data_IF_313563277545
#
_entry.id   IF_313563277545
#
_cell.length_a   1.000
_cell.length_b   1.000
_cell.length_c   1.000
_cell.angle_alpha   90.00
_cell.angle_beta   90.00
_cell.angle_gamma   90.00
#
_symmetry.space_group_name_H-M   'P 1'
#
loop_
_entity.id
_entity.type
_entity.pdbx_description
1 polymer ?
#
# COMPACT_ATOMS: atom_id res chain seq x y z
N UNK A 1 17.23 -49.27 21.82
CA UNK A 1 18.32 -48.35 22.27
C UNK A 1 17.37 -46.99 22.96
N UNK A 2 17.94 -46.67 23.79
CA UNK A 2 17.38 -45.60 24.04
C UNK A 2 17.37 -44.30 23.41
N UNK A 3 16.07 -43.89 23.06
CA UNK A 3 15.44 -43.22 22.20
C UNK A 3 16.21 -42.10 22.25
N UNK A 4 16.29 -41.31 23.37
CA UNK A 4 16.76 -39.93 23.80
C UNK A 4 18.38 -40.09 23.60
N UNK A 5 18.98 -41.45 24.16
CA UNK A 5 20.35 -41.19 23.86
C UNK A 5 21.02 -41.41 22.08
N UNK A 6 20.17 -41.89 21.38
CA UNK A 6 19.94 -42.20 19.81
C UNK A 6 20.27 -40.62 19.63
N UNK A 7 19.04 -39.67 20.00
CA UNK A 7 18.90 -38.04 19.57
C UNK A 7 20.24 -36.99 20.22
N UNK A 8 20.40 -37.48 21.65
CA UNK A 8 21.59 -36.66 21.94
C UNK A 8 22.97 -36.95 21.60
N UNK A 9 23.08 -38.12 21.01
CA UNK A 9 24.46 -38.41 20.05
C UNK A 9 24.33 -37.61 18.71
N UNK A 10 22.76 -37.45 17.74
CA UNK A 10 22.71 -37.01 16.40
C UNK A 10 23.00 -35.56 17.06
N UNK A 11 22.43 -34.76 17.82
CA UNK A 11 22.58 -33.66 18.42
C UNK A 11 23.94 -32.82 18.30
N UNK A 12 24.53 -33.92 19.03
CA UNK A 12 25.87 -33.74 19.40
C UNK A 12 27.04 -33.72 18.49
N UNK A 13 26.55 -34.46 17.09
CA UNK A 13 27.08 -34.85 15.93
C UNK A 13 26.86 -33.48 14.66
N UNK A 14 26.35 -32.81 15.54
CA UNK A 14 25.71 -30.82 14.16
C UNK A 14 24.17 -31.68 13.50
N UNK A 15 23.50 -32.50 13.88
CA UNK A 15 22.23 -33.00 13.36
C UNK A 15 21.38 -31.82 13.90
N UNK A 16 20.39 -31.21 13.40
CA UNK A 16 19.31 -30.42 13.94
C UNK A 16 18.01 -31.00 13.06
N UNK A 17 16.81 -30.29 14.16
CA UNK A 17 15.60 -31.03 13.60
C UNK A 17 15.30 -30.15 12.24
N UNK A 18 14.90 -30.19 11.31
CA UNK A 18 14.63 -29.70 9.99
C UNK A 18 13.05 -29.74 9.44
N UNK A 19 12.11 -29.35 10.42
CA UNK A 19 10.89 -29.29 10.20
C UNK A 19 10.39 -29.34 11.90
N UNK A 20 8.65 -29.01 11.77
CA UNK A 20 7.58 -29.27 13.04
C UNK A 20 8.02 -31.19 13.36
N UNK A 21 7.77 -30.83 14.82
CA UNK A 21 7.73 -32.58 15.18
C UNK A 21 6.45 -32.95 14.81
N UNK A 22 5.92 -34.22 14.55
CA UNK A 22 4.75 -34.66 13.43
C UNK A 22 4.74 -35.14 14.50
N UNK A 23 3.21 -35.33 15.42
CA UNK A 23 2.39 -36.07 16.10
C UNK A 23 1.65 -36.92 15.15
N UNK A 24 2.17 -38.37 15.06
CA UNK A 24 1.29 -38.95 13.35
C UNK A 24 -0.32 -39.13 13.88
N UNK A 25 -0.54 -39.26 15.32
CA UNK A 25 -1.68 -39.41 15.97
C UNK A 25 -3.08 -38.07 15.70
N UNK A 26 -2.40 -36.91 15.13
CA UNK A 26 -2.99 -35.91 14.60
C UNK A 26 -3.23 -35.80 13.14
N UNK A 27 -2.75 -36.24 12.52
CA UNK A 27 -3.05 -36.53 10.83
C UNK A 27 -3.82 -37.27 10.38
N UNK A 28 -4.14 -37.10 9.28
CA UNK A 28 -5.24 -37.82 8.42
C UNK A 28 -4.03 -38.27 7.70
N UNK A 29 -4.37 -39.48 6.85
CA UNK A 29 -3.92 -41.01 6.10
C UNK A 29 -3.65 -39.85 4.78
N UNK A 30 -4.42 -38.68 4.21
CA UNK A 30 -4.25 -37.86 3.32
C UNK A 30 -3.01 -36.69 3.69
N UNK A 31 -3.05 -36.28 5.02
CA UNK A 31 -2.00 -35.32 5.46
C UNK A 31 -0.74 -35.92 5.44
N UNK A 32 -0.59 -37.15 6.04
CA UNK A 32 0.42 -38.02 6.22
C UNK A 32 1.18 -37.72 4.35
N UNK A 33 0.65 -38.10 3.57
CA UNK A 33 0.98 -37.95 2.49
C UNK A 33 1.73 -36.59 1.65
N UNK A 34 0.99 -35.48 2.24
CA UNK A 34 1.23 -34.50 2.05
C UNK A 34 2.58 -34.00 2.53
N UNK A 35 3.00 -34.40 3.94
CA UNK A 35 3.59 -34.43 4.89
C UNK A 35 5.54 -34.89 4.41
N UNK A 36 4.74 -36.44 3.63
CA UNK A 36 5.88 -36.71 3.23
C UNK A 36 6.72 -36.24 1.43
N UNK A 37 5.81 -35.86 0.91
CA UNK A 37 5.87 -35.02 -0.19
C UNK A 37 6.66 -33.92 0.26
N UNK A 38 6.18 -33.22 0.79
CA UNK A 38 6.82 -31.61 1.30
C UNK A 38 8.32 -31.72 1.89
N UNK A 39 8.83 -32.68 2.98
CA UNK A 39 9.20 -32.96 3.65
C UNK A 39 11.02 -33.57 3.04
N UNK A 40 10.21 -34.63 1.64
CA UNK A 40 10.91 -35.79 1.42
C UNK A 40 11.62 -36.59 2.27
N UNK A 41 10.14 -37.29 2.95
CA UNK A 41 10.88 -37.93 4.13
C UNK A 41 11.10 -39.54 3.34
N UNK A 42 12.19 -39.99 3.60
CA UNK A 42 12.88 -41.36 3.18
C UNK A 42 11.88 -42.55 3.57
N UNK A 43 11.80 -42.78 4.86
CA UNK A 43 10.64 -43.65 5.18
C UNK A 43 9.43 -43.99 4.64
N UNK A 44 9.52 -45.48 4.23
CA UNK A 44 8.41 -46.15 3.90
C UNK A 44 6.89 -45.32 4.22
N UNK A 45 6.32 -44.89 3.38
CA UNK A 45 4.97 -44.47 3.04
C UNK A 45 3.74 -45.23 4.51
N UNK A 46 4.17 -46.58 3.97
CA UNK A 46 3.04 -47.70 4.76
C UNK A 46 3.20 -47.72 6.19
N UNK A 47 4.81 -47.67 6.80
CA UNK A 47 5.61 -47.69 7.89
C UNK A 47 4.37 -46.54 8.46
N UNK A 48 4.35 -45.20 8.18
CA UNK A 48 3.98 -44.12 8.33
C UNK A 48 2.57 -44.25 8.94
N UNK A 49 1.55 -44.82 8.36
CA UNK A 49 0.58 -44.84 7.70
C UNK A 49 0.14 -46.45 8.44
N UNK A 50 0.94 -47.39 9.52
CA UNK A 50 0.28 -48.43 9.79
C UNK A 50 -0.06 -47.75 11.71
N UNK A 51 -0.71 -48.22 11.85
CA UNK A 51 -1.81 -48.47 13.08
C UNK A 51 -0.86 -48.60 14.32
N UNK A 52 0.30 -49.38 14.05
CA UNK A 52 1.17 -49.51 14.78
C UNK A 52 2.39 -48.55 15.16
N UNK A 53 1.95 -47.54 14.41
CA UNK A 53 2.89 -46.13 14.44
C UNK A 53 2.73 -44.67 14.84
N UNK A 54 1.08 -45.12 15.16
CA UNK A 54 0.34 -43.73 15.33
C UNK A 54 0.18 -43.00 16.38
N UNK A 55 0.60 -43.73 17.31
CA UNK A 55 1.03 -43.36 18.85
C UNK A 55 2.26 -42.28 18.71
N UNK A 56 3.23 -42.89 17.89
CA UNK A 56 4.59 -42.40 17.41
C UNK A 56 4.81 -40.57 16.85
N UNK A 57 5.74 -39.97 17.57
CA UNK A 57 6.25 -38.77 16.63
C UNK A 57 7.63 -39.20 15.80
N UNK A 58 7.16 -38.50 14.48
CA UNK A 58 8.23 -38.52 13.52
C UNK A 58 9.31 -37.24 13.95
N UNK A 59 10.54 -37.28 13.89
CA UNK A 59 11.72 -35.75 14.34
C UNK A 59 12.51 -36.47 12.77
N UNK A 60 12.30 -35.42 11.57
CA UNK A 60 13.29 -34.88 11.30
C UNK A 60 14.77 -34.22 11.33
N UNK A 61 15.64 -35.23 11.03
CA UNK A 61 16.78 -34.31 11.56
C UNK A 61 17.75 -33.73 10.34
N UNK A 62 18.39 -32.59 9.90
CA UNK A 62 19.65 -32.28 9.30
C UNK A 62 20.69 -32.12 9.56
N UNK A 63 21.87 -32.65 8.86
CA UNK A 63 23.00 -32.07 9.81
C UNK A 63 23.78 -30.71 8.71
N UNK A 64 24.19 -29.83 9.89
CA UNK A 64 24.55 -28.31 9.47
C UNK A 64 25.27 -28.91 8.24
N UNK A 65 26.45 -28.88 8.19
CA UNK A 65 27.39 -29.22 7.35
C UNK A 65 27.17 -29.83 5.79
N UNK A 66 25.91 -31.24 5.73
CA UNK A 66 25.68 -31.44 4.61
C UNK A 66 24.16 -31.70 4.72
N UNK A 67 23.84 -32.27 3.37
CA UNK A 67 22.22 -32.71 3.08
C UNK A 67 21.83 -33.33 3.87
N UNK A 68 23.13 -34.39 4.71
CA UNK A 68 22.48 -35.96 4.85
C UNK A 68 21.20 -35.29 5.82
N UNK A 69 20.02 -36.64 5.82
CA UNK A 69 18.66 -36.43 6.77
C UNK A 69 18.45 -37.51 7.33
N UNK A 70 18.08 -37.39 8.49
CA UNK A 70 17.85 -39.08 9.68
C UNK A 70 16.60 -38.57 9.82
N UNK A 71 15.81 -39.55 9.37
CA UNK A 71 14.09 -39.42 10.17
C UNK A 71 14.25 -40.94 11.20
N UNK A 72 13.57 -40.47 12.73
CA UNK A 72 13.37 -40.67 13.87
C UNK A 72 11.93 -40.86 14.16
N UNK A 73 11.58 -42.05 14.03
CA UNK A 73 10.18 -42.50 14.52
C UNK A 73 10.20 -42.80 16.26
N UNK A 74 9.75 -42.18 16.83
CA UNK A 74 9.66 -42.69 18.07
C UNK A 74 8.26 -42.35 19.36
N UNK A 75 8.63 -43.12 20.05
CA UNK A 75 7.06 -42.76 21.40
C UNK A 75 8.00 -42.54 22.25
N UNK A 76 9.45 -42.81 22.44
CA UNK A 76 9.90 -41.66 23.85
C UNK A 76 9.39 -40.33 23.93
N UNK A 77 9.12 -40.30 25.25
CA UNK A 77 8.56 -38.57 25.77
C UNK A 77 9.32 -37.95 25.63
N UNK A 78 11.11 -38.61 26.52
CA UNK A 78 11.99 -37.79 26.89
C UNK A 78 12.35 -37.14 25.56
N UNK A 79 12.70 -38.01 24.58
CA UNK A 79 13.21 -37.81 23.39
C UNK A 79 12.16 -36.53 22.98
N UNK A 80 11.19 -36.89 22.59
CA UNK A 80 10.15 -35.75 22.27
C UNK A 80 10.28 -34.46 22.76
N UNK A 81 10.37 -34.29 24.12
CA UNK A 81 10.32 -33.30 24.88
C UNK A 81 11.63 -32.73 24.89
N UNK A 82 12.78 -33.16 24.60
CA UNK A 82 14.12 -33.08 24.31
C UNK A 82 13.83 -32.15 22.54
N UNK A 83 13.59 -32.67 21.80
CA UNK A 83 13.30 -32.20 20.11
C UNK A 83 12.78 -30.84 20.84
N UNK A 84 11.42 -30.75 21.11
CA UNK A 84 11.00 -29.71 21.60
C UNK A 84 11.05 -28.68 22.01
N UNK A 85 12.57 -28.87 23.56
CA UNK A 85 13.06 -28.08 23.72
C UNK A 85 14.45 -27.48 22.56
N UNK A 86 14.70 -28.52 22.35
CA UNK A 86 15.35 -27.99 20.68
C UNK A 86 14.72 -27.46 19.99
N UNK A 87 13.67 -27.57 19.36
CA UNK A 87 12.72 -26.43 18.35
C UNK A 87 12.80 -25.45 18.70
N UNK A 88 12.33 -24.76 20.49
CA UNK A 88 12.16 -23.55 20.90
C UNK A 88 13.27 -23.04 20.97
N UNK A 89 14.65 -23.76 21.27
CA UNK A 89 16.28 -23.17 21.03
C UNK A 89 16.40 -22.83 19.36
N UNK A 90 16.18 -23.86 18.40
CA UNK A 90 16.91 -23.52 17.22
C UNK A 90 15.79 -21.86 16.55
N UNK A 91 14.43 -22.28 17.00
CA UNK A 91 13.79 -21.04 16.84
C UNK A 91 13.76 -19.65 17.66
N UNK A 92 14.74 -19.70 18.55
CA UNK A 92 14.56 -18.39 19.43
C UNK A 92 15.23 -17.86 18.37
N UNK A 93 14.96 -16.03 18.21
CA UNK A 93 15.16 -14.84 17.67
C UNK A 93 16.34 -14.62 18.60
N UNK A 94 17.54 -14.44 17.34
CA UNK A 94 18.70 -14.12 17.29
C UNK A 94 19.27 -12.86 16.74
N UNK A 95 17.77 -11.93 16.01
CA UNK A 95 18.23 -10.68 15.46
C UNK A 95 17.03 -10.53 14.16
N UNK A 96 17.59 -9.71 13.49
CA UNK A 96 16.15 -9.15 12.47
C UNK A 96 16.55 -8.77 11.11
N UNK A 97 15.82 -9.70 10.06
CA UNK A 97 16.46 -9.05 8.58
C UNK A 97 15.05 -8.50 8.13
N UNK A 98 16.02 -7.17 7.48
CA UNK A 98 14.86 -6.23 6.92
C UNK A 98 15.51 -6.15 5.30
N UNK A 99 14.70 -6.36 4.38
CA UNK A 99 14.73 -6.35 2.76
C UNK A 99 13.86 -5.07 2.87
N UNK A 100 13.93 -4.34 1.82
CA UNK A 100 13.72 -2.82 1.57
C UNK A 100 14.01 -3.05 0.03
N UNK A 101 12.65 -2.27 -0.62
CA UNK A 101 12.60 -2.35 -2.41
C UNK A 101 12.69 -1.08 -2.59
N UNK A 102 12.73 -0.68 -3.58
CA UNK A 102 13.29 0.62 -3.70
C UNK A 102 12.71 0.53 -5.53
N UNK A 103 12.81 1.81 -5.63
CA UNK A 103 12.65 2.37 -7.44
C UNK A 103 13.21 3.48 -7.57
N UNK A 104 14.09 3.71 -8.83
CA UNK A 104 14.96 4.99 -8.76
C UNK A 104 14.33 5.37 -10.28
N UNK A 105 13.43 7.16 -10.01
CA UNK A 105 13.07 7.36 -10.88
C UNK A 105 13.78 8.83 -11.00
N UNK A 106 13.18 9.41 -12.70
CA UNK A 106 13.72 10.91 -12.66
C UNK A 106 15.07 10.93 -13.17
N UNK A 107 15.84 12.03 -13.98
CA UNK A 107 16.67 12.59 -13.71
C UNK A 107 16.86 13.79 -14.66
N UNK A 108 17.55 15.19 -14.57
CA UNK A 108 17.55 16.22 -14.90
C UNK A 108 17.50 16.35 -16.68
N UNK A 109 17.88 15.03 -17.52
CA UNK A 109 18.14 15.12 -18.66
C UNK A 109 16.56 14.82 -19.33
N UNK A 110 16.63 15.99 -20.36
CA UNK A 110 15.30 15.92 -21.18
C UNK A 110 15.21 15.01 -22.01
N UNK A 111 15.64 13.40 -22.07
CA UNK A 111 15.12 12.19 -22.67
C UNK A 111 15.25 10.76 -21.99
N UNK A 112 14.00 10.40 -22.13
CA UNK A 112 13.75 8.80 -21.27
C UNK A 112 15.23 7.80 -21.55
N UNK A 113 16.14 8.12 -20.58
CA UNK A 113 17.38 7.17 -20.80
C UNK A 113 16.67 6.21 -19.43
N UNK A 114 17.43 4.64 -20.02
CA UNK A 114 17.12 3.65 -18.43
C UNK A 114 18.54 4.14 -17.47
N UNK A 115 18.04 4.17 -16.80
CA UNK A 115 18.65 4.33 -15.24
C UNK A 115 19.26 3.28 -14.99
N UNK A 116 20.66 2.58 -15.52
CA UNK A 116 21.92 1.61 -15.05
C UNK A 116 22.25 1.98 -13.71
N UNK A 117 21.45 0.86 -12.95
CA UNK A 117 21.47 1.17 -11.39
C UNK A 117 22.95 0.09 -11.21
N UNK A 118 23.25 -0.40 -12.23
CA UNK A 118 24.74 -1.92 -11.93
C UNK A 118 25.96 -1.19 -11.12
N UNK A 119 26.22 -0.24 -11.79
CA UNK A 119 27.14 0.50 -10.82
C UNK A 119 26.56 1.37 -9.60
N UNK A 120 25.72 1.42 -9.47
CA UNK A 120 24.99 2.38 -8.26
C UNK A 120 25.32 1.49 -7.09
N UNK A 121 24.45 -0.03 -7.66
CA UNK A 121 23.93 -1.45 -6.57
C UNK A 121 26.11 -1.73 -6.18
N UNK A 122 26.62 -1.77 -7.05
CA UNK A 122 28.26 -2.01 -7.36
C UNK A 122 28.88 -1.42 -5.40
N UNK A 123 28.47 0.06 -6.03
CA UNK A 123 29.13 1.01 -4.73
C UNK A 123 28.71 1.08 -3.83
N UNK A 124 27.27 0.71 -3.51
CA UNK A 124 26.51 0.80 -2.14
C UNK A 124 26.39 -0.56 -1.34
N UNK A 125 26.65 -1.43 -2.25
CA UNK A 125 26.94 -3.02 -1.50
C UNK A 125 27.59 -2.25 -0.25
N UNK A 126 27.26 -2.80 0.90
CA UNK A 126 27.82 -2.94 2.03
C UNK A 126 27.91 -1.75 2.91
N UNK A 127 27.30 -0.87 2.18
CA UNK A 127 27.64 0.01 2.64
C UNK A 127 26.56 0.43 4.25
N UNK A 128 27.13 0.52 4.67
CA UNK A 128 26.38 0.72 6.61
C UNK A 128 25.71 -0.36 7.03
N UNK A 129 26.11 -2.30 6.00
CA UNK A 129 25.54 -3.13 6.36
C UNK A 129 24.59 -3.45 5.54
N UNK A 130 24.38 -2.56 4.75
CA UNK A 130 23.14 -2.69 3.67
C UNK A 130 23.98 -3.89 2.55
N UNK A 131 23.13 -5.17 1.62
CA UNK A 131 23.48 -5.46 1.15
C UNK A 131 22.55 -4.87 -0.51
N UNK A 132 23.27 -4.37 -1.32
CA UNK A 132 22.43 -4.03 -2.58
C UNK A 132 22.08 -5.57 -3.86
N UNK A 133 20.85 -5.85 -4.05
CA UNK A 133 20.29 -6.77 -5.46
C UNK A 133 19.55 -5.75 -6.27
N UNK A 134 20.11 -5.83 -7.54
CA UNK A 134 18.94 -5.59 -8.61
C UNK A 134 17.73 -6.24 -8.82
N UNK A 135 16.61 -5.14 -9.10
CA UNK A 135 15.42 -6.23 -9.14
C UNK A 135 15.62 -6.37 -10.78
N UNK A 136 14.55 -7.23 -11.59
CA UNK A 136 14.40 -7.83 -12.39
C UNK A 136 13.63 -7.01 -13.08
N UNK A 137 13.19 -5.92 -12.79
CA UNK A 137 12.75 -4.55 -13.35
C UNK A 137 13.47 -3.04 -13.78
N UNK A 138 13.74 -2.79 -14.66
CA UNK A 138 14.47 -1.66 -14.93
C UNK A 138 14.32 -0.47 -13.76
N UNK A 139 15.50 -0.04 -13.15
CA UNK A 139 15.53 1.01 -12.03
C UNK A 139 15.07 0.65 -10.90
N UNK A 140 15.07 -0.79 -10.74
CA UNK A 140 14.24 -1.23 -9.48
C UNK A 140 15.17 -1.60 -8.99
N UNK A 141 15.28 -1.75 -7.16
CA UNK A 141 16.35 -2.46 -6.47
C UNK A 141 15.81 -3.20 -5.01
N UNK A 142 16.63 -3.87 -4.39
CA UNK A 142 16.37 -4.42 -3.06
C UNK A 142 17.55 -4.46 -2.28
N UNK A 143 17.50 -4.09 -0.89
CA UNK A 143 18.15 -3.56 -0.06
C UNK A 143 18.39 -4.48 0.97
N UNK A 144 19.18 -5.24 1.54
CA UNK A 144 18.72 -6.30 2.81
C UNK A 144 19.72 -5.91 3.57
N UNK A 145 19.76 -5.78 5.07
CA UNK A 145 20.12 -5.45 5.76
C UNK A 145 19.69 -6.40 7.17
N UNK A 146 21.02 -7.31 7.78
CA UNK A 146 20.84 -7.66 9.43
C UNK A 146 21.21 -7.22 10.31
N UNK A 147 20.16 -7.46 11.44
CA UNK A 147 20.24 -6.69 12.44
C UNK A 147 20.43 -7.60 13.67
N UNK A 148 21.60 -7.50 14.51
CA UNK A 148 21.65 -8.26 15.04
C UNK A 148 20.67 -7.33 17.20
N UNK A 149 19.74 -6.77 16.66
CA UNK A 149 18.36 -6.61 17.71
C UNK A 149 17.21 -7.39 16.94
N UNK A 150 16.06 -7.50 17.82
CA UNK A 150 14.83 -7.74 17.77
C UNK A 150 13.65 -6.65 18.33
N UNK A 151 14.24 -5.56 18.59
CA UNK A 151 13.47 -4.09 18.91
C UNK A 151 12.88 -3.79 17.48
N UNK A 152 11.46 -3.09 17.18
CA UNK A 152 11.03 -2.41 16.64
C UNK A 152 11.58 -0.83 16.62
N UNK A 153 12.53 -0.62 17.53
CA UNK A 153 12.97 0.92 17.31
C UNK A 153 14.27 0.68 16.80
N UNK A 154 15.10 -0.43 16.67
CA UNK A 154 16.07 -0.63 15.78
C UNK A 154 15.90 -0.85 14.50
N UNK A 155 14.72 -1.55 14.31
CA UNK A 155 14.24 -1.64 12.60
C UNK A 155 13.63 -0.21 12.33
N UNK A 156 12.84 0.60 12.88
CA UNK A 156 12.72 1.94 12.21
C UNK A 156 13.89 2.58 12.20
N UNK A 157 14.66 2.90 13.11
CA UNK A 157 15.74 3.78 13.27
C UNK A 157 16.96 3.16 11.75
N UNK A 158 17.09 1.63 11.64
CA UNK A 158 17.72 1.61 10.54
C UNK A 158 16.83 2.12 8.80
N UNK A 159 15.93 1.57 8.59
CA UNK A 159 14.80 2.64 7.80
C UNK A 159 14.68 4.05 7.77
N UNK A 160 14.94 4.70 9.14
CA UNK A 160 14.88 6.46 8.70
C UNK A 160 16.59 6.73 8.11
N UNK A 161 17.68 5.30 9.12
CA UNK A 161 18.84 5.76 8.03
C UNK A 161 18.31 5.61 6.96
N UNK A 162 18.14 4.29 6.53
CA UNK A 162 18.14 4.05 4.71
C UNK A 162 17.73 5.31 4.10
N UNK A 163 16.12 5.77 4.88
CA UNK A 163 15.64 6.68 3.54
C UNK A 163 16.63 7.81 3.54
N UNK A 164 17.29 8.53 5.12
CA UNK A 164 17.87 9.60 4.37
C UNK A 164 19.22 9.46 3.78
N UNK A 165 19.68 8.14 3.59
CA UNK A 165 20.47 7.56 2.62
C UNK A 165 20.18 8.19 1.05
N UNK A 166 19.02 7.52 0.75
CA UNK A 166 18.55 8.05 -0.26
C UNK A 166 18.20 9.46 -1.09
N UNK A 167 17.74 10.16 0.29
CA UNK A 167 17.91 11.48 0.13
C UNK A 167 18.71 12.21 -0.41
N UNK A 168 19.65 11.91 0.32
CA UNK A 168 20.87 12.53 -0.02
C UNK A 168 21.32 12.14 -0.97
N UNK A 169 21.81 10.61 -1.72
CA UNK A 169 22.11 10.03 -2.75
C UNK A 169 20.91 11.21 -4.23
N UNK A 170 19.33 11.15 -3.91
CA UNK A 170 18.74 11.90 -4.65
C UNK A 170 18.97 13.07 -5.08
N UNK A 171 19.96 13.85 -4.08
CA UNK A 171 20.70 15.45 -4.40
C UNK A 171 21.91 14.83 -5.35
N UNK A 172 22.61 13.99 -4.56
CA UNK A 172 24.03 14.12 -5.44
C UNK A 172 23.78 13.54 -6.79
N UNK A 173 22.82 12.66 -6.86
CA UNK A 173 22.47 12.01 -8.38
C UNK A 173 21.80 12.30 -9.29
N UNK A 174 20.37 13.43 -8.88
CA UNK A 174 19.70 14.12 -9.44
C UNK A 174 18.85 13.00 -10.02
N UNK A 175 18.39 12.04 -9.12
CA UNK A 175 17.59 11.00 -9.47
C UNK A 175 16.68 10.44 -7.68
N UNK A 176 15.29 10.73 -8.28
CA UNK A 176 14.44 10.09 -6.88
C UNK A 176 14.84 8.79 -6.91
N UNK A 177 14.83 8.53 -5.60
CA UNK A 177 14.90 7.18 -4.72
C UNK A 177 13.66 6.96 -3.97
N UNK A 178 12.43 5.70 -4.31
CA UNK A 178 11.32 5.54 -3.55
C UNK A 178 11.45 4.11 -3.22
N UNK A 179 11.22 4.25 -2.04
CA UNK A 179 10.71 2.82 -0.94
C UNK A 179 9.22 3.08 -1.00
N UNK A 180 8.92 1.58 -1.84
CA UNK A 180 8.05 1.13 -2.07
C UNK A 180 7.33 0.46 -1.19
N UNK A 181 7.91 -0.72 -0.66
CA UNK A 181 7.84 -1.90 0.72
C UNK A 181 8.66 -2.38 1.42
N UNK A 182 9.22 -2.67 2.17
CA UNK A 182 9.69 -3.18 3.16
C UNK A 182 9.18 -4.84 3.47
N UNK A 183 10.06 -5.88 3.66
CA UNK A 183 9.84 -7.19 4.84
C UNK A 183 10.55 -7.05 5.61
N UNK A 184 10.31 -7.69 6.92
CA UNK A 184 11.18 -7.99 8.33
C UNK A 184 10.37 -9.22 8.40
N UNK A 185 11.90 -9.77 8.85
CA UNK A 185 12.08 -11.27 9.01
C UNK A 185 12.68 -11.55 10.35
N UNK A 186 12.18 -12.40 11.49
CA UNK A 186 12.97 -12.70 11.85
C UNK A 186 14.27 -13.49 11.78
N UNK A 187 15.48 -13.47 12.26
CA UNK A 187 16.96 -14.43 11.91
C UNK A 187 16.44 -15.17 13.77
N UNK A 188 16.25 -16.87 13.30
CA UNK A 188 16.32 -17.77 14.01
C UNK A 188 17.92 -18.37 13.92
N UNK A 189 18.08 -18.23 15.49
CA UNK A 189 19.34 -19.03 16.22
C UNK A 189 19.98 -20.11 14.78
N UNK A 190 19.03 -21.33 14.49
CA UNK A 190 19.98 -22.34 14.19
C UNK A 190 18.53 -22.32 12.88
N UNK A 191 18.33 -22.15 11.76
CA UNK A 191 17.25 -21.88 10.53
C UNK A 191 18.15 -21.67 9.54
N UNK A 192 16.92 -22.18 8.42
CA UNK A 192 16.85 -21.46 7.06
C UNK A 192 16.05 -19.94 7.31
N UNK A 193 16.67 -18.82 6.79
CA UNK A 193 15.68 -17.62 6.86
C UNK A 193 14.68 -17.86 5.79
N UNK A 194 13.70 -18.51 6.62
CA UNK A 194 12.28 -17.96 5.33
C UNK A 194 12.14 -16.64 5.18
N UNK A 195 12.97 -16.49 3.97
CA UNK A 195 12.92 -15.38 3.51
C UNK A 195 11.00 -15.64 2.75
N UNK A 196 10.20 -15.16 3.24
CA UNK A 196 8.60 -15.27 2.25
C UNK A 196 9.06 -14.15 0.85
N UNK A 197 9.45 -14.89 0.10
CA UNK A 197 9.36 -13.45 -1.71
C UNK A 197 8.44 -12.64 -1.25
N UNK A 198 8.39 -12.04 -1.92
CA UNK A 198 7.27 -11.09 -2.17
C UNK A 198 5.93 -11.79 -2.60
N UNK A 199 5.22 -11.80 -1.81
CA UNK A 199 4.05 -12.82 -2.44
C UNK A 199 3.38 -12.14 -3.67
N UNK A 200 3.28 -13.13 -4.56
CA UNK A 200 3.17 -12.55 -5.80
C UNK A 200 1.53 -13.32 -5.32
N UNK A 201 0.74 -11.52 -5.81
CA UNK A 201 -0.84 -11.39 -5.51
C UNK A 201 -0.80 -11.45 -7.12
N UNK A 202 -1.61 -12.95 -7.34
CA UNK A 202 -2.12 -12.49 -9.29
C UNK A 202 -3.28 -12.26 -9.08
N UNK A 203 -3.53 -11.20 -9.48
CA UNK A 203 -5.04 -10.24 -10.42
C UNK A 203 -5.90 -11.55 -10.70
N UNK A 204 -6.66 -11.21 -10.04
CA UNK A 204 -7.63 -12.37 -10.36
C UNK A 204 -7.92 -12.28 -12.01
N UNK A 205 -8.98 -13.31 -12.60
CA UNK A 205 -9.14 -12.93 -14.51
C UNK A 205 -10.43 -11.89 -14.09
N UNK A 206 -10.40 -11.21 -14.77
CA UNK A 206 -11.08 -9.90 -15.13
C UNK A 206 -12.21 -11.29 -15.46
N UNK A 207 -13.55 -10.68 -14.62
CA UNK A 207 -14.67 -11.72 -14.69
C UNK A 207 -15.91 -11.04 -15.89
N UNK A 208 -16.62 -11.99 -16.53
CA UNK A 208 -17.64 -11.30 -17.22
C UNK A 208 -18.72 -10.07 -16.88
N UNK A 209 -18.76 -9.65 -15.51
CA UNK A 209 -19.74 -8.80 -15.16
C UNK A 209 -18.73 -7.46 -15.34
N UNK A 210 -17.58 -7.73 -14.99
CA UNK A 210 -16.39 -6.70 -14.95
C UNK A 210 -16.34 -6.23 -16.62
N UNK A 211 -16.00 -6.62 -17.36
CA UNK A 211 -15.75 -6.97 -19.24
C UNK A 211 -17.23 -5.83 -19.40
N UNK A 212 -18.67 -6.10 -18.95
CA UNK A 212 -19.90 -5.94 -19.02
C UNK A 212 -20.00 -4.61 -18.71
N UNK A 213 -19.62 -4.13 -17.34
CA UNK A 213 -19.17 -2.62 -17.18
C UNK A 213 -18.23 -1.71 -17.50
N UNK A 214 -17.26 -2.52 -18.31
CA UNK A 214 -16.31 -1.75 -18.78
C UNK A 214 -16.68 -1.50 -19.85
N UNK A 215 -17.85 -1.95 -20.56
CA UNK A 215 -18.15 -1.47 -22.24
C UNK A 215 -19.55 -0.69 -21.99
N UNK A 216 -19.87 -0.70 -20.28
CA UNK A 216 -20.79 0.37 -20.26
C UNK A 216 -20.50 1.95 -19.82
N UNK A 217 -18.95 1.33 -18.87
CA UNK A 217 -18.34 3.15 -18.96
C UNK A 217 -17.69 3.46 -20.04
N UNK A 218 -17.64 3.02 -21.39
CA UNK A 218 -17.05 3.39 -22.26
C UNK A 218 -18.25 3.76 -23.20
N UNK A 219 -19.41 3.99 -22.97
CA UNK A 219 -20.94 4.37 -23.61
C UNK A 219 -20.56 6.45 -22.98
N UNK A 220 -20.43 6.48 -22.20
CA UNK A 220 -20.66 7.99 -21.54
C UNK A 220 -19.45 8.53 -20.96
N UNK A 221 -18.73 9.74 -21.34
CA UNK A 221 -18.24 10.70 -20.54
C UNK A 221 -17.59 11.08 -19.67
N UNK A 222 -18.77 11.19 -18.91
CA UNK A 222 -18.88 11.32 -17.38
C UNK A 222 -18.64 10.02 -16.28
N UNK A 223 -18.41 8.99 -16.83
CA UNK A 223 -18.31 7.48 -16.21
C UNK A 223 -16.74 7.52 -16.63
N UNK A 224 -15.95 8.01 -17.93
CA UNK A 224 -14.48 8.03 -18.19
C UNK A 224 -13.98 8.89 -17.65
N UNK A 225 -14.71 10.04 -16.71
CA UNK A 225 -14.02 10.94 -16.18
C UNK A 225 -13.99 10.57 -14.75
N UNK A 226 -15.12 9.81 -14.07
CA UNK A 226 -14.75 9.37 -13.30
C UNK A 226 -14.24 8.56 -12.73
N UNK A 227 -13.97 7.45 -13.94
CA UNK A 227 -12.85 6.23 -13.92
C UNK A 227 -11.13 7.09 -13.74
N UNK A 228 -11.14 8.01 -14.58
CA UNK A 228 -9.58 8.61 -14.89
C UNK A 228 -9.54 9.37 -13.62
N UNK A 229 -10.05 10.06 -12.51
CA UNK A 229 -10.24 10.89 -11.51
C UNK A 229 -9.81 9.47 -10.31
N UNK A 230 -10.67 8.85 -10.45
CA UNK A 230 -10.16 7.71 -9.35
C UNK A 230 -8.90 6.86 -9.78
N UNK A 231 -8.83 6.60 -11.40
CA UNK A 231 -7.00 6.03 -11.63
C UNK A 231 -6.23 7.31 -11.20
N UNK A 232 -6.39 8.05 -11.64
CA UNK A 232 -5.27 9.80 -10.93
C UNK A 232 -5.14 9.55 -9.74
N UNK A 233 -5.76 9.45 -8.97
CA UNK A 233 -6.03 9.76 -7.78
C UNK A 233 -5.03 8.22 -6.88
N UNK A 234 -5.20 6.69 -7.63
CA UNK A 234 -4.52 6.28 -7.22
C UNK A 234 -2.63 5.87 -7.64
N UNK A 235 -3.06 6.71 -8.77
CA UNK A 235 -1.40 7.11 -9.17
C UNK A 235 -0.40 7.92 -8.42
N UNK A 236 -0.93 8.82 -7.72
CA UNK A 236 -0.33 9.49 -6.62
C UNK A 236 0.01 9.03 -5.54
N UNK A 237 1.03 9.53 -4.90
CA UNK A 237 1.45 8.85 -3.88
C UNK A 237 1.47 9.76 -2.41
N UNK A 238 0.80 10.88 -2.35
CA UNK A 238 0.12 11.49 -1.52
C UNK A 238 -1.06 11.72 -1.53
N UNK A 239 -1.79 11.48 0.20
CA UNK A 239 -3.33 11.62 -0.16
C UNK A 239 -3.80 12.91 -0.06
N UNK A 240 -2.56 14.26 0.13
CA UNK A 240 -3.25 15.25 -0.50
C UNK A 240 -3.52 15.57 -1.56
N UNK A 241 -2.45 15.13 -2.85
CA UNK A 241 -1.90 15.06 -4.48
C UNK A 241 -3.15 14.32 -4.54
N UNK A 242 -3.68 13.12 -4.41
CA UNK A 242 -4.95 12.36 -3.77
C UNK A 242 -6.61 13.23 -4.07
N UNK A 243 -6.96 13.72 -2.58
CA UNK A 243 -7.61 14.89 -2.64
C UNK A 243 -7.62 16.05 -3.37
N UNK A 244 -6.77 16.61 -4.07
CA UNK A 244 -6.73 17.46 -5.22
C UNK A 244 -6.93 17.16 -6.44
N UNK A 245 -6.34 15.53 -7.00
CA UNK A 245 -7.34 15.45 -8.21
C UNK A 245 -8.87 14.39 -8.01
N UNK A 246 -8.85 14.05 -7.13
CA UNK A 246 -10.34 13.83 -6.80
C UNK A 246 -11.18 15.04 -6.85
N UNK A 247 -10.78 16.08 -6.21
CA UNK A 247 -11.32 17.65 -6.06
C UNK A 247 -12.06 18.05 -7.73
N UNK A 248 -10.86 18.20 -8.32
CA UNK A 248 -10.90 18.49 -9.24
C UNK A 248 -11.83 17.62 -10.60
N UNK A 249 -11.82 16.45 -10.27
CA UNK A 249 -12.84 15.44 -11.29
C UNK A 249 -14.55 15.77 -10.75
N UNK A 250 -14.17 15.68 -9.46
CA UNK A 250 -15.96 15.57 -8.68
C UNK A 250 -15.86 16.96 -8.85
N UNK A 251 -15.17 18.60 -8.58
CA UNK A 251 -16.01 19.45 -9.35
C UNK A 251 -15.98 19.56 -10.51
N UNK A 252 -15.51 18.93 -11.44
CA UNK A 252 -15.67 18.92 -12.91
C UNK A 252 -17.53 18.09 -13.49
N UNK A 253 -17.87 17.19 -12.54
CA UNK A 253 -19.10 16.39 -12.65
C UNK A 253 -19.73 16.79 -11.51
N UNK A 254 -19.80 17.19 -10.59
CA UNK A 254 -20.95 17.61 -9.99
C UNK A 254 -21.42 19.40 -9.90
N UNK A 255 -20.29 20.42 -9.82
CA UNK A 255 -20.69 21.05 -10.23
C UNK A 255 -21.51 21.80 -11.27
N UNK A 256 -22.95 21.90 -11.13
CA UNK A 256 -24.13 22.62 -12.15
C UNK A 256 -23.20 23.88 -12.52
N UNK A 257 -23.96 24.85 -13.64
CA UNK A 257 -23.74 25.93 -13.97
C UNK A 257 -24.37 26.90 -12.51
N UNK A 258 -23.01 28.32 -12.66
CA UNK A 258 -23.98 29.10 -11.36
C UNK A 258 -25.23 30.08 -11.94
N UNK A 259 -26.08 30.67 -11.32
CA UNK A 259 -27.13 31.06 -11.59
C UNK A 259 -26.93 32.00 -11.10
N UNK A 260 -27.32 33.40 -10.84
CA UNK A 260 -27.32 35.25 -10.79
C UNK A 260 -28.24 34.95 -9.77
N UNK A 261 -27.61 35.59 -8.37
CA UNK A 261 -28.23 35.96 -7.17
C UNK A 261 -29.52 36.82 -7.79
N UNK A 262 -29.04 38.21 -8.42
CA UNK A 262 -29.86 39.01 -8.89
C UNK A 262 -30.47 38.57 -9.85
N UNK A 263 -31.85 39.24 -10.16
CA UNK A 263 -32.75 39.33 -11.25
C UNK A 263 -32.36 40.23 -11.90
N UNK A 264 -32.77 40.63 -13.32
CA UNK A 264 -32.39 41.57 -14.31
C UNK A 264 -32.76 42.73 -13.85
N UNK A 265 -34.38 42.97 -13.58
CA UNK A 265 -34.96 44.40 -12.62
C UNK A 265 -34.25 44.79 -11.60
N UNK A 266 -33.54 44.07 -10.75
CA UNK A 266 -32.54 44.26 -9.48
C UNK A 266 -31.46 45.09 -9.99
N UNK A 267 -30.60 44.06 -10.75
CA UNK A 267 -29.65 44.86 -11.36
C UNK A 267 -29.84 46.41 -12.45
N UNK A 268 -30.77 46.61 -13.03
CA UNK A 268 -30.82 47.71 -13.74
C UNK A 268 -31.10 48.39 -12.75
N UNK A 269 -32.29 48.10 -11.64
CA UNK A 269 -32.19 49.43 -10.13
C UNK A 269 -31.03 50.01 -9.49
N UNK A 270 -29.91 48.78 -9.54
CA UNK A 270 -28.68 49.08 -8.64
C UNK A 270 -27.66 49.75 -9.88
N UNK A 271 -27.59 49.45 -10.75
CA UNK A 271 -27.02 50.20 -12.01
C UNK A 271 -27.38 51.99 -12.00
N UNK A 272 -28.71 52.24 -12.45
CA UNK A 272 -29.08 53.17 -12.48
C UNK A 272 -28.97 53.99 -10.74
N UNK A 273 -29.33 53.48 -9.55
CA UNK A 273 -28.64 54.17 -8.52
C UNK A 273 -26.79 54.28 -8.36
N UNK A 274 -26.18 53.74 -8.73
CA UNK A 274 -24.84 53.59 -9.15
C UNK A 274 -24.21 54.98 -10.21
N UNK A 275 -24.88 55.35 -11.13
CA UNK A 275 -25.01 56.77 -11.88
C UNK A 275 -25.52 57.49 -11.30
N UNK A 276 -26.03 57.77 -10.74
CA UNK A 276 -26.54 58.97 -9.72
C UNK A 276 -25.81 59.37 -8.49
N UNK A 277 -24.57 58.18 -8.48
CA UNK A 277 -23.28 58.38 -7.47
C UNK A 277 -21.98 59.53 -8.38
N UNK A 278 -22.74 60.50 -8.08
CA UNK A 278 -20.99 61.11 -8.46
C UNK A 278 -19.50 60.98 -8.68
N UNK A 279 -19.29 59.94 -7.59
CA UNK A 279 -17.98 59.61 -7.84
C UNK A 279 -17.95 58.45 -8.49
N UNK A 280 -19.23 58.10 -8.78
CA UNK A 280 -18.66 56.30 -9.94
C UNK A 280 -19.10 57.06 -11.02
N UNK A 281 -20.52 57.54 -11.43
CA UNK A 281 -20.59 58.36 -12.48
C UNK A 281 -19.31 59.15 -13.00
N UNK A 282 -18.51 59.60 -12.51
CA UNK A 282 -16.75 60.51 -13.08
C UNK A 282 -16.18 59.50 -13.60
N UNK A 283 -15.90 58.31 -12.86
CA UNK A 283 -14.82 56.65 -12.90
C UNK A 283 -15.99 55.91 -13.98
N UNK A 284 -15.93 56.01 -15.44
CA UNK A 284 -16.70 55.10 -16.40
C UNK A 284 -16.00 53.59 -16.09
N UNK A 285 -14.43 53.76 -16.15
CA UNK A 285 -13.79 52.17 -16.01
C UNK A 285 -14.53 51.62 -14.67
N UNK A 286 -14.59 51.98 -13.97
CA UNK A 286 -15.26 51.29 -12.40
C UNK A 286 -16.88 51.28 -12.58
N UNK A 287 -17.35 51.96 -13.17
CA UNK A 287 -19.17 51.99 -13.39
C UNK A 287 -19.15 50.99 -14.33
N UNK A 288 -18.31 50.65 -15.42
CA UNK A 288 -18.56 49.80 -16.24
C UNK A 288 -17.86 48.09 -15.37
N UNK A 289 -17.09 47.87 -14.98
CA UNK A 289 -16.60 46.79 -13.93
C UNK A 289 -17.65 46.43 -12.95
N UNK A 290 -18.45 47.73 -12.49
CA UNK A 290 -19.30 46.56 -11.36
C UNK A 290 -20.53 46.59 -12.33
N UNK A 291 -20.69 46.85 -13.71
CA UNK A 291 -21.88 46.19 -14.58
C UNK A 291 -21.37 44.94 -15.21
N UNK A 292 -20.01 44.75 -15.50
CA UNK A 292 -19.72 43.83 -15.55
C UNK A 292 -20.18 42.27 -14.25
N UNK A 293 -19.65 43.08 -13.54
CA UNK A 293 -19.45 42.10 -12.00
C UNK A 293 -21.05 41.74 -12.08
N UNK A 294 -22.11 42.47 -11.80
CA UNK A 294 -23.72 41.95 -11.70
C UNK A 294 -23.85 41.20 -12.94
N UNK A 295 -23.56 41.28 -14.14
CA UNK A 295 -23.55 40.27 -15.39
C UNK A 295 -23.59 39.35 -15.18
N UNK A 296 -22.06 38.77 -14.22
CA UNK A 296 -21.16 37.53 -14.65
C UNK A 296 -21.95 36.72 -13.34
N UNK A 297 -22.86 35.21 -13.30
CA UNK A 297 -22.87 34.55 -12.63
C UNK A 297 -22.07 33.89 -11.58
N UNK A 298 -20.73 34.29 -12.15
CA UNK A 298 -19.58 33.58 -11.15
C UNK A 298 -19.49 34.33 -10.69
N UNK A 299 -19.60 35.60 -10.55
CA UNK A 299 -19.43 36.42 -9.23
C UNK A 299 -20.42 37.05 -8.25
N UNK A 300 -21.46 36.68 -8.53
CA UNK A 300 -22.57 36.71 -7.43
C UNK A 300 -23.78 35.51 -7.87
N UNK A 301 -23.13 34.47 -7.59
CA UNK A 301 -23.80 33.47 -7.47
C UNK A 301 -25.07 33.45 -6.36
N UNK A 302 -26.56 33.18 -6.78
CA UNK A 302 -27.53 32.69 -5.91
C UNK A 302 -27.10 31.37 -5.03
N UNK A 303 -25.89 30.51 -5.46
CA UNK A 303 -25.92 29.49 -4.81
C UNK A 303 -24.16 29.20 -4.59
N UNK A 304 -23.47 29.32 -3.40
CA UNK A 304 -21.87 29.19 -4.01
C UNK A 304 -21.60 27.40 -4.06
N UNK A 305 -20.19 27.53 -4.87
CA UNK A 305 -19.73 26.32 -5.66
C UNK A 305 -19.98 24.85 -4.64
N UNK A 306 -19.52 25.11 -4.04
CA UNK A 306 -19.81 23.57 -2.25
C UNK A 306 -20.94 23.68 -2.21
N UNK A 307 -22.28 24.37 -1.97
CA UNK A 307 -23.54 24.05 -2.18
C UNK A 307 -24.26 23.38 -3.48
N UNK A 308 -23.63 24.38 -4.63
CA UNK A 308 -23.95 23.48 -5.95
C UNK A 308 -23.74 21.86 -5.98
N UNK A 309 -22.19 21.92 -5.66
CA UNK A 309 -21.91 20.35 -5.77
C UNK A 309 -22.27 19.82 -4.77
N UNK A 310 -22.49 19.87 -3.51
CA UNK A 310 -23.35 19.12 -2.33
C UNK A 310 -25.09 19.08 -2.85
N UNK A 311 -25.73 19.47 -3.64
CA UNK A 311 -26.97 19.27 -3.54
C UNK A 311 -26.74 17.80 -4.93
N UNK A 312 -26.08 18.11 -5.66
CA UNK A 312 -25.96 16.78 -6.54
C UNK A 312 -25.00 15.72 -6.31
N UNK A 313 -24.82 15.59 -5.30
CA UNK A 313 -23.88 14.70 -4.08
C UNK A 313 -25.06 14.10 -3.44
N UNK A 314 -25.63 14.68 -2.70
CA UNK A 314 -26.76 14.57 -1.95
C UNK A 314 -27.74 13.39 -2.82
N UNK A 315 -27.99 13.99 -3.48
CA UNK A 315 -28.83 12.79 -4.63
C UNK A 315 -28.14 10.97 -5.00
N UNK A 316 -26.75 11.34 -5.35
CA UNK A 316 -26.02 10.41 -5.67
C UNK A 316 -25.78 9.64 -4.28
N UNK A 317 -25.03 9.81 -3.48
CA UNK A 317 -25.36 9.50 -2.09
C UNK A 317 -26.84 9.05 -1.01
N UNK A 318 -27.52 9.33 -2.01
CA UNK A 318 -29.03 9.13 -0.91
C UNK A 318 -28.53 9.75 0.89
N UNK A 319 -28.00 10.77 0.76
CA UNK A 319 -27.76 11.57 2.35
C UNK A 319 -28.21 12.90 2.20
N UNK A 320 -28.76 13.78 3.54
CA UNK A 320 -28.92 14.65 3.53
C UNK A 320 -27.90 16.19 2.78
N UNK A 321 -28.50 17.53 2.05
CA UNK A 321 -27.84 18.15 1.57
C UNK A 321 -26.79 19.12 2.14
N UNK A 322 -27.43 19.06 3.83
CA UNK A 322 -26.49 19.50 5.10
C UNK A 322 -25.41 18.71 4.99
N UNK A 323 -25.48 17.37 5.42
CA UNK A 323 -24.66 16.17 5.56
C UNK A 323 -23.45 16.39 3.77
N UNK A 324 -23.78 16.36 3.12
CA UNK A 324 -22.94 16.70 1.53
C UNK A 324 -22.24 17.89 1.58
N UNK A 325 -23.10 18.80 2.01
CA UNK A 325 -22.64 20.38 2.12
C UNK A 325 -21.44 20.46 3.10
N UNK A 326 -21.23 19.61 4.20
CA UNK A 326 -20.33 19.94 5.80
C UNK A 326 -18.98 19.33 5.14
N UNK A 327 -19.19 18.39 4.27
CA UNK A 327 -18.26 17.26 3.85
C UNK A 327 -17.48 17.52 2.62
N UNK A 328 -18.41 18.33 1.72
CA UNK A 328 -17.59 18.95 0.69
C UNK A 328 -16.82 20.73 1.12
N UNK A 329 -17.20 20.75 2.17
CA UNK A 329 -16.60 21.92 2.85
C UNK A 329 -15.37 21.83 3.30
N UNK A 330 -15.32 20.68 4.26
CA UNK A 330 -14.09 20.20 4.34
C UNK A 330 -13.41 19.78 3.76
N UNK A 331 -13.53 19.06 2.42
CA UNK A 331 -12.63 18.32 1.70
C UNK A 331 -12.15 19.99 0.86
N UNK A 332 -12.86 20.89 0.73
CA UNK A 332 -12.91 22.02 -0.37
C UNK A 332 -11.55 23.11 0.61
N UNK A 333 -11.57 22.97 2.33
CA UNK A 333 -10.74 23.85 3.03
C UNK A 333 -9.60 22.68 3.36
N UNK A 334 -9.76 21.69 3.42
CA UNK A 334 -8.41 20.62 3.14
C UNK A 334 -7.58 20.76 2.29
N UNK A 335 -7.95 20.89 1.30
CA UNK A 335 -7.23 21.15 0.11
C UNK A 335 -6.32 22.44 -0.26
N UNK A 336 -7.17 23.74 -0.14
CA UNK A 336 -6.76 24.80 0.04
C UNK A 336 -5.91 25.30 1.10
N UNK A 337 -6.11 24.57 2.54
CA UNK A 337 -5.06 24.38 3.42
C UNK A 337 -3.89 24.03 3.09
N UNK A 338 -3.47 22.56 2.45
CA UNK A 338 -2.77 21.77 2.19
C UNK A 338 -1.91 22.70 0.68
N UNK A 339 -2.37 23.55 0.31
CA UNK A 339 -2.22 23.95 -1.39
C UNK A 339 -1.54 25.50 -0.73
N UNK A 340 -1.52 25.76 0.42
CA UNK A 340 -0.89 27.18 0.80
C UNK A 340 -0.31 26.97 2.04
N UNK A 341 0.22 26.22 3.16
CA UNK A 341 -0.01 26.01 4.40
C UNK A 341 0.31 24.39 5.08
N UNK A 342 1.85 24.25 5.00
CA UNK A 342 2.35 23.12 5.48
C UNK A 342 2.29 22.64 6.91
N UNK A 343 0.36 22.61 7.07
CA UNK A 343 -0.09 22.08 8.20
C UNK A 343 -0.30 20.00 8.56
N UNK A 344 0.09 19.69 9.62
CA UNK A 344 -0.21 18.51 9.93
C UNK A 344 -1.68 17.65 10.02
N UNK A 345 -2.84 18.30 8.90
CA UNK A 345 -3.81 17.76 9.30
C UNK A 345 -4.25 16.66 8.69
N UNK A 346 -3.77 15.25 8.99
CA UNK A 346 -3.39 14.23 7.61
C UNK A 346 -4.48 13.70 8.21
N UNK A 347 -5.74 13.50 9.20
CA UNK A 347 -6.96 12.72 9.34
C UNK A 347 -8.02 13.62 8.64
N UNK A 348 -8.04 14.82 8.43
CA UNK A 348 -9.02 15.64 7.83
C UNK A 348 -9.10 15.47 6.64
N UNK A 349 -7.31 15.54 5.74
CA UNK A 349 -7.13 14.79 4.36
C UNK A 349 -7.72 13.48 4.34
N UNK A 350 -7.51 12.70 5.07
CA UNK A 350 -7.72 11.40 4.93
C UNK A 350 -9.44 10.81 4.55
N UNK A 351 -10.25 11.89 5.84
CA UNK A 351 -11.49 11.35 5.62
C UNK A 351 -12.27 12.10 4.32
N UNK A 352 -11.87 13.53 3.90
CA UNK A 352 -11.78 13.71 2.68
C UNK A 352 -11.99 13.26 1.45
N UNK A 353 -10.53 12.50 1.52
CA UNK A 353 -10.49 12.13 0.08
C UNK A 353 -11.00 10.62 0.47
N UNK A 354 -11.36 9.75 1.21
CA UNK A 354 -12.25 9.05 1.28
C UNK A 354 -13.77 8.94 0.92
N UNK A 355 -13.80 10.49 1.33
CA UNK A 355 -15.37 11.04 0.71
C UNK A 355 -15.55 11.22 -0.34
N UNK A 356 -14.69 11.87 -1.00
CA UNK A 356 -14.70 11.97 -2.66
C UNK A 356 -14.62 11.14 -3.35
N UNK A 357 -13.47 10.36 -2.60
CA UNK A 357 -13.87 8.57 -3.63
C UNK A 357 -14.83 7.59 -2.94
N UNK A 358 -15.51 7.71 -2.25
CA UNK A 358 -16.82 7.28 -2.39
C UNK A 358 -18.08 8.00 -2.96
N UNK A 359 -17.86 9.03 -3.38
CA UNK A 359 -18.94 9.95 -4.17
C UNK A 359 -18.76 9.19 -5.54
N UNK A 360 -17.47 9.20 -6.58
CA UNK A 360 -17.19 8.62 -7.69
C UNK A 360 -17.50 7.45 -7.81
N UNK A 361 -16.83 6.55 -7.13
CA UNK A 361 -17.77 4.86 -6.89
C UNK A 361 -18.82 4.65 -7.10
N UNK A 362 -19.99 5.05 -6.17
CA UNK A 362 -21.41 5.37 -6.19
C UNK A 362 -21.74 5.97 -7.11
N UNK A 363 -21.32 6.85 -7.75
CA UNK A 363 -21.72 7.26 -8.81
C UNK A 363 -21.51 6.70 -9.97
N UNK A 364 -20.39 5.95 -10.32
CA UNK A 364 -20.13 4.62 -10.67
C UNK A 364 -21.16 3.30 -10.82
N UNK A 365 -21.56 3.39 -9.75
CA UNK A 365 -22.07 2.04 -9.26
C UNK A 365 -23.63 2.60 -9.86
N UNK A 366 -24.12 3.71 -9.68
CA UNK A 366 -25.75 4.25 -10.08
C UNK A 366 -25.99 4.07 -11.08
N UNK A 367 -24.66 4.33 -12.14
CA UNK A 367 -25.04 4.25 -13.72
C UNK A 367 -25.14 2.45 -14.29
N UNK A 368 -24.58 1.62 -13.23
CA UNK A 368 -24.49 0.33 -13.39
C UNK A 368 -23.38 -0.16 -14.17
N UNK A 369 -22.57 0.75 -13.70
CA UNK A 369 -20.84 1.16 -14.55
C UNK A 369 -20.08 0.43 -13.19
#
# INVERSE_FOLDING_TARGET
MDGLAKLERLFKNGYILDGPLIHLSEYTSESIERVVSFFNIELDQKTLLDLSSRDKSLLILRQQSSSDRIEILTSDERAICRAEKQLVYQDETVGTYICVFCTAFGCEVPRRQIIYLNNFANNLNDFLGWQFKLGDTEGTFELARRLDSTEEGAIQKALDELQCILDILSVFRKTAFLIWGYSVSPIRRTGRVISSGPEETFFPPVTHDEIDRIKAALSTTEAKDAFRGLRESYVENTRASRLSRLWAVTEGLFCSKPERMLTDEEVNLLLKAAEDIKSLNSDKKRLEKLKETFQDPNRLPLKNRNERMAESIAFILDVSKEEAYSKIKEASKMRGMHSHQLLNNWEGIEASEMFLREVLITFLKKHNI
#
